data_IF_026710110237
#
_entry.id   IF_026710110237
#
_cell.length_a   1.000
_cell.length_b   1.000
_cell.length_c   1.000
_cell.angle_alpha   90.00
_cell.angle_beta   90.00
_cell.angle_gamma   90.00
#
_symmetry.space_group_name_H-M   'P 1'
#
loop_
_entity.id
_entity.type
_entity.pdbx_description
1 polymer ?
#
# COMPACT_ATOMS: atom_id res chain seq x y z
N UNK A 1 -0.54 28.26 -5.50
CA UNK A 1 -0.06 27.02 -6.14
C UNK A 1 -0.73 25.89 -4.83
N UNK A 2 -1.64 26.12 -4.47
CA UNK A 2 -1.97 24.56 -3.61
C UNK A 2 -1.41 23.27 -4.11
N UNK A 3 -0.94 22.85 -3.42
CA UNK A 3 -0.33 21.16 -3.37
C UNK A 3 -2.08 20.92 -3.48
N UNK A 4 -2.01 19.71 -4.29
CA UNK A 4 -3.36 18.85 -4.36
C UNK A 4 -3.22 18.06 -3.45
N UNK A 5 -3.06 18.42 -1.65
CA UNK A 5 -3.15 17.82 -0.17
C UNK A 5 -4.13 16.98 0.17
N UNK A 6 -5.28 17.01 -1.23
CA UNK A 6 -6.44 15.94 -1.45
C UNK A 6 -6.85 15.16 -1.28
N UNK A 7 -5.92 14.35 -2.52
CA UNK A 7 -5.59 12.96 -2.91
C UNK A 7 -5.15 11.95 -1.90
N UNK A 8 -5.42 10.75 -1.99
CA UNK A 8 -5.32 9.97 -0.65
C UNK A 8 -3.43 9.42 -1.06
N UNK A 9 -3.45 9.70 -2.25
CA UNK A 9 -1.93 9.11 -3.33
C UNK A 9 -0.83 10.30 -2.47
N UNK A 10 -1.18 11.76 -3.00
CA UNK A 10 -0.19 12.81 -2.48
C UNK A 10 -0.04 12.94 -1.15
N UNK A 11 -1.15 12.43 -0.38
CA UNK A 11 -0.73 12.55 1.11
C UNK A 11 0.34 11.48 1.34
N UNK A 12 0.27 10.47 1.19
CA UNK A 12 1.35 9.07 1.13
C UNK A 12 2.43 9.48 0.98
N UNK A 13 2.62 9.90 -0.73
CA UNK A 13 4.37 10.99 -1.06
C UNK A 13 4.68 11.59 -0.43
N UNK A 14 3.87 12.50 0.23
CA UNK A 14 4.50 13.89 1.17
C UNK A 14 4.67 13.16 2.02
N UNK A 15 4.04 11.85 3.15
CA UNK A 15 4.63 11.67 4.17
C UNK A 15 6.48 10.85 3.80
N UNK A 16 6.70 10.88 2.60
CA UNK A 16 7.72 10.28 2.61
C UNK A 16 9.32 11.28 1.88
N UNK A 17 10.12 11.70 2.63
CA UNK A 17 11.05 12.73 2.39
C UNK A 17 12.12 12.42 1.62
N UNK A 18 12.77 11.19 1.43
CA UNK A 18 13.52 10.60 1.26
C UNK A 18 13.04 10.11 -0.58
N UNK A 19 13.46 10.42 -1.80
CA UNK A 19 13.25 9.87 -3.21
C UNK A 19 13.06 8.58 -3.46
N UNK A 20 14.45 8.06 -3.33
CA UNK A 20 14.41 6.67 -3.44
C UNK A 20 13.41 5.80 -2.59
N UNK A 21 13.36 6.26 -1.12
CA UNK A 21 12.28 5.41 -0.31
C UNK A 21 11.33 5.74 -0.74
N UNK A 22 11.09 6.58 -1.77
CA UNK A 22 9.16 6.64 -1.81
C UNK A 22 9.15 6.17 -3.48
N UNK A 23 9.96 5.95 -4.08
CA UNK A 23 9.99 4.98 -5.75
C UNK A 23 10.14 3.85 -5.22
N UNK A 24 10.44 3.64 -4.18
CA UNK A 24 10.32 1.89 -3.35
C UNK A 24 9.74 1.52 -2.47
N UNK A 25 8.31 2.58 -1.96
CA UNK A 25 7.09 2.83 -1.19
C UNK A 25 5.98 2.77 -2.16
N UNK A 26 6.20 3.24 -3.48
CA UNK A 26 5.50 3.65 -4.20
C UNK A 26 5.06 2.54 -5.18
N UNK A 27 5.76 2.00 -5.35
CA UNK A 27 6.36 1.13 -6.08
C UNK A 27 5.46 -1.05 -5.41
N UNK A 28 5.84 -0.85 -4.12
CA UNK A 28 5.66 -1.87 -3.40
C UNK A 28 3.66 -1.73 -2.73
N UNK A 29 3.49 -0.41 -2.82
CA UNK A 29 2.30 0.06 -2.34
C UNK A 29 1.26 -0.07 -4.52
N UNK A 30 1.85 -0.27 -5.08
CA UNK A 30 0.85 -0.46 -6.30
C UNK A 30 0.83 -2.15 -6.22
N UNK A 31 2.20 -2.85 -5.86
CA UNK A 31 1.97 -4.30 -5.61
C UNK A 31 1.27 -5.16 -5.16
N UNK A 32 0.67 -3.89 -3.58
CA UNK A 32 -0.40 -4.30 -2.95
C UNK A 32 -1.83 -3.81 -3.59
N UNK A 33 -1.73 -3.49 -4.49
CA UNK A 33 -3.04 -2.97 -4.83
C UNK A 33 -3.67 -4.12 -5.91
N UNK A 34 -2.34 -4.24 -7.27
CA UNK A 34 -2.19 -5.64 -7.77
C UNK A 34 -2.60 -6.47 -7.30
N UNK A 35 -2.10 -7.17 -6.28
CA UNK A 35 -2.65 -8.22 -5.62
C UNK A 35 -3.88 -8.67 -5.45
N UNK A 36 -4.52 -7.61 -4.95
CA UNK A 36 -6.26 -7.53 -4.88
C UNK A 36 -6.92 -7.38 -5.87
N UNK A 37 -6.49 -7.05 -7.06
CA UNK A 37 -6.41 -6.23 -8.55
C UNK A 37 -7.63 -4.93 -8.04
N UNK A 38 -6.86 -4.07 -7.20
CA UNK A 38 -7.77 -2.55 -7.16
C UNK A 38 -8.09 -1.94 -8.15
N UNK A 39 -8.98 -1.51 -9.03
CA UNK A 39 -9.59 -1.00 -10.36
C UNK A 39 -8.79 0.28 -10.40
N UNK A 40 -8.33 0.52 -11.52
CA UNK A 40 -7.70 1.45 -12.35
C UNK A 40 -6.06 1.32 -12.80
N UNK A 41 -5.45 2.29 -13.58
CA UNK A 41 -4.89 2.13 -14.55
C UNK A 41 -3.56 3.14 -14.05
N UNK A 42 -3.33 3.69 -13.19
CA UNK A 42 -2.36 4.10 -12.31
C UNK A 42 -2.51 4.54 -10.66
N UNK A 43 -1.84 3.94 -10.02
CA UNK A 43 -1.43 4.16 -8.70
C UNK A 43 -2.58 5.14 -8.15
N UNK A 44 -2.91 6.54 -8.48
CA UNK A 44 -3.22 7.13 -8.39
C UNK A 44 -4.69 6.72 -7.76
N UNK A 45 -5.41 6.18 -9.15
CA UNK A 45 -6.82 5.92 -9.15
C UNK A 45 -7.03 4.83 -8.72
N UNK A 46 -6.29 3.74 -8.22
CA UNK A 46 -6.13 2.32 -7.38
C UNK A 46 -6.11 2.87 -5.90
N UNK A 47 -5.40 4.04 -5.91
CA UNK A 47 -5.60 4.76 -3.99
C UNK A 47 -6.69 5.50 -3.18
N UNK A 48 -7.30 6.20 -5.18
CA UNK A 48 -8.36 6.68 -4.09
C UNK A 48 -9.63 5.49 -4.41
N UNK A 49 -9.62 4.39 -5.27
CA UNK A 49 -10.77 3.61 -5.15
C UNK A 49 -10.49 2.36 -4.29
N UNK A 50 -9.31 2.47 -3.60
CA UNK A 50 -9.08 1.63 -2.02
C UNK A 50 -9.78 2.45 -1.25
N UNK A 51 -9.36 3.72 -0.84
CA UNK A 51 -9.78 4.71 0.00
C UNK A 51 -11.44 4.82 -0.15
N UNK A 52 -12.14 4.87 -1.11
CA UNK A 52 -13.44 4.24 -1.63
C UNK A 52 -13.95 3.19 -0.45
N UNK A 53 -13.64 2.20 -1.31
CA UNK A 53 -13.10 0.75 -0.78
C UNK A 53 -13.79 0.63 0.85
N UNK A 54 -12.20 1.39 1.76
CA UNK A 54 -12.08 1.06 2.48
C UNK A 54 -13.31 2.05 3.77
N UNK A 55 -13.99 2.92 3.40
CA UNK A 55 -15.08 3.27 3.87
C UNK A 55 -16.46 2.95 3.90
N UNK A 56 -16.31 2.50 2.68
CA UNK A 56 -17.63 1.31 2.21
C UNK A 56 -17.58 -0.11 2.94
N UNK A 57 -16.40 -0.91 3.36
CA UNK A 57 -16.21 -1.67 3.72
C UNK A 57 -15.94 -1.72 5.26
N UNK A 58 -14.83 -0.83 6.25
CA UNK A 58 -15.18 -0.67 7.42
C UNK A 58 -13.33 -1.51 7.73
N UNK A 59 -12.68 -0.87 8.98
CA UNK A 59 -11.56 -0.89 9.09
C UNK A 59 -11.28 -2.27 9.48
N UNK A 60 -11.76 -3.00 9.72
CA UNK A 60 -12.03 -4.84 9.90
C UNK A 60 -11.55 -5.81 8.78
N UNK A 61 -12.63 -5.07 7.56
CA UNK A 61 -12.02 -5.70 6.34
C UNK A 61 -10.46 -5.40 5.56
N UNK A 62 -10.16 -4.07 5.69
CA UNK A 62 -9.12 -4.09 5.35
C UNK A 62 -7.81 -4.11 6.32
N UNK A 63 -7.96 -4.69 7.73
CA UNK A 63 -7.25 -5.16 8.45
C UNK A 63 -6.97 -6.87 7.83
N UNK A 64 -7.54 -7.43 7.30
CA UNK A 64 -8.35 -8.98 6.78
C UNK A 64 -7.43 -8.75 5.50
N UNK A 65 -7.44 -7.70 4.90
CA UNK A 65 -6.85 -7.63 3.38
C UNK A 65 -5.37 -7.54 3.74
N UNK A 66 -5.39 -6.62 4.74
CA UNK A 66 -3.42 -6.67 5.07
C UNK A 66 -3.19 -8.03 5.27
N UNK A 67 -3.15 -8.56 6.40
CA UNK A 67 -3.21 -9.92 6.82
C UNK A 67 -3.38 -11.25 5.82
N UNK A 68 -3.46 -11.27 4.72
CA UNK A 68 -3.86 -11.93 4.34
C UNK A 68 -2.93 -11.69 3.19
N UNK A 69 -2.36 -10.30 2.33
CA UNK A 69 -1.35 -10.48 2.05
C UNK A 69 -0.21 -10.51 2.51
N UNK A 70 0.44 -10.29 3.78
CA UNK A 70 1.29 -10.49 4.82
C UNK A 70 1.38 -12.16 4.58
N UNK A 71 0.21 -12.21 5.10
CA UNK A 71 0.44 -14.16 4.99
C UNK A 71 0.80 -14.56 3.83
N UNK A 72 1.00 -13.90 2.89
CA UNK A 72 1.10 -14.70 1.02
C UNK A 72 2.86 -14.64 1.25
N UNK A 73 3.24 -13.35 1.61
CA UNK A 73 4.55 -12.70 1.61
C UNK A 73 5.79 -13.80 2.59
N UNK A 74 5.08 -13.68 3.61
CA UNK A 74 5.31 -14.81 4.49
C UNK A 74 5.49 -16.30 3.87
N UNK A 75 4.82 -16.91 3.02
CA UNK A 75 4.78 -17.81 2.91
C UNK A 75 5.46 -17.87 1.89
N UNK A 76 5.99 -17.10 0.67
CA UNK A 76 7.13 -16.62 -0.05
C UNK A 76 8.39 -16.38 0.53
N UNK A 77 8.76 -16.14 1.68
CA UNK A 77 10.03 -15.95 2.73
C UNK A 77 10.40 -17.33 3.30
N UNK A 78 9.38 -18.19 3.50
CA UNK A 78 9.60 -19.63 4.03
C UNK A 78 9.72 -20.45 2.58
N UNK A 79 9.22 -20.25 1.63
CA UNK A 79 9.70 -20.96 0.62
C UNK A 79 11.04 -20.34 0.47
N UNK A 80 11.60 -19.45 0.62
CA UNK A 80 12.99 -18.63 0.47
C UNK A 80 13.12 -18.21 -1.23
N UNK A 81 11.71 -17.67 -1.61
CA UNK A 81 11.46 -16.69 -2.61
C UNK A 81 12.12 -15.73 -2.54
N UNK A 82 11.78 -14.78 -0.81
CA UNK A 82 12.44 -13.80 -0.64
C UNK A 82 13.10 -14.12 0.95
N UNK A 83 13.82 -12.64 0.95
CA UNK A 83 14.52 -13.57 2.57
C UNK A 83 13.23 -12.76 3.80
N UNK A 84 13.50 -13.19 4.74
CA UNK A 84 12.28 -13.27 5.87
C UNK A 84 12.77 -11.68 6.02
N UNK A 85 13.68 -10.90 6.26
CA UNK A 85 13.63 -9.45 6.56
C UNK A 85 13.19 -8.34 5.05
N UNK A 86 12.71 -9.37 3.70
CA UNK A 86 12.21 -8.35 3.37
C UNK A 86 10.38 -8.40 3.02
N UNK A 87 9.81 -9.47 4.14
CA UNK A 87 8.67 -9.41 4.55
C UNK A 87 7.84 -7.79 5.33
N UNK A 88 8.56 -7.70 6.06
CA UNK A 88 8.30 -6.32 6.70
C UNK A 88 8.43 -4.68 6.18
N UNK A 89 9.51 -5.37 4.52
CA UNK A 89 9.79 -4.15 3.60
C UNK A 89 8.10 -3.86 2.88
N UNK A 90 7.54 -5.08 2.60
CA UNK A 90 6.50 -5.26 2.03
C UNK A 90 5.04 -4.33 2.79
N UNK A 91 4.94 -4.40 4.41
CA UNK A 91 4.54 -3.53 5.16
C UNK A 91 3.95 -2.54 5.47
N UNK A 92 5.54 -1.87 5.80
CA UNK A 92 5.92 -0.09 5.75
C UNK A 92 4.99 0.79 5.21
N UNK A 93 4.90 0.23 3.91
CA UNK A 93 4.26 1.26 2.71
C UNK A 93 2.81 1.33 2.87
N UNK A 94 1.85 0.21 2.54
CA UNK A 94 0.84 0.11 3.49
C UNK A 94 0.27 0.55 4.79
N UNK A 95 1.42 0.10 5.51
CA UNK A 95 0.88 1.00 6.36
C UNK A 95 0.30 2.83 6.95
N UNK A 96 1.94 2.89 6.08
CA UNK A 96 1.86 4.59 5.99
C UNK A 96 0.70 4.91 5.00
N UNK A 97 0.34 4.47 4.07
CA UNK A 97 -0.75 4.74 3.41
C UNK A 97 -1.91 4.38 4.41
N UNK A 98 -2.50 3.52 4.99
CA UNK A 98 -3.35 3.69 5.80
C UNK A 98 -3.11 4.28 7.49
N UNK A 99 -1.76 5.09 6.97
CA UNK A 99 -2.13 6.23 8.46
C UNK A 99 -2.51 7.84 8.35
N UNK A 100 -2.73 7.79 7.02
CA UNK A 100 -2.87 8.78 6.37
C UNK A 100 -4.45 8.90 6.10
N UNK A 101 -4.84 8.03 6.17
CA UNK A 101 -6.35 8.47 5.87
C UNK A 101 -7.52 7.65 7.08
#
# INVERSE_FOLDING_TARGET
MQIAIQDPFSRFEFGIKAEETRQKYVRRLDIFFDFYNVEGKSIKEKSKNFLKYTKENGTEKITDLIIGYMSYQVGRANKKIISKSTVRNFYKPIKLFCFLF
#
